data_IF_593750813346
#
_entry.id   IF_593750813346
#
_cell.length_a   1.000
_cell.length_b   1.000
_cell.length_c   1.000
_cell.angle_alpha   90.00
_cell.angle_beta   90.00
_cell.angle_gamma   90.00
#
_symmetry.space_group_name_H-M   'P 1'
#
loop_
_entity.id
_entity.type
_entity.pdbx_description
1 polymer ?
#
# COMPACT_ATOMS: atom_id res chain seq x y z
N UNK A 1 9.08 -10.27 4.50
CA UNK A 1 10.17 -10.80 3.64
C UNK A 1 9.47 -10.31 1.56
N UNK A 2 10.49 -10.57 0.39
CA UNK A 2 10.01 -10.75 -0.99
C UNK A 2 9.00 -11.05 -1.32
N UNK A 3 9.04 -12.47 -0.75
CA UNK A 3 7.94 -13.51 -1.50
C UNK A 3 6.92 -13.62 -0.66
N UNK A 4 6.44 -13.15 0.31
CA UNK A 4 4.79 -12.07 0.75
C UNK A 4 4.60 -11.26 -0.15
N UNK A 5 5.73 -10.38 -0.10
CA UNK A 5 4.95 -9.07 -0.88
C UNK A 5 5.09 -9.29 -2.08
N UNK A 6 5.65 -10.01 -2.74
CA UNK A 6 5.15 -10.44 -4.62
C UNK A 6 3.87 -11.53 -4.37
N UNK A 7 3.69 -12.34 -3.16
CA UNK A 7 2.43 -12.71 -3.11
C UNK A 7 1.19 -12.01 -2.79
N UNK A 8 1.65 -10.62 -2.29
CA UNK A 8 -0.15 -9.97 -2.23
C UNK A 8 0.39 -8.58 -3.06
N UNK A 9 1.32 -8.65 -4.05
CA UNK A 9 1.26 -7.74 -5.39
C UNK A 9 0.55 -8.47 -5.97
N UNK A 10 1.00 -9.74 -6.05
CA UNK A 10 0.39 -10.55 -7.15
C UNK A 10 -1.63 -10.90 -7.01
N UNK A 11 -2.24 -10.81 -5.29
CA UNK A 11 -3.30 -11.17 -5.51
C UNK A 11 -4.00 -10.18 -5.67
N UNK A 12 -3.26 -8.58 -5.33
CA UNK A 12 -3.98 -7.34 -5.48
C UNK A 12 -4.18 -6.94 -7.16
N UNK A 13 -3.12 -7.57 -8.16
CA UNK A 13 -3.50 -7.66 -9.47
C UNK A 13 -4.71 -8.23 -9.71
N UNK A 14 -4.70 -9.58 -9.10
CA UNK A 14 -5.88 -10.24 -9.57
C UNK A 14 -7.27 -9.75 -9.29
N UNK A 15 -7.70 -9.24 -8.21
CA UNK A 15 -8.64 -8.51 -7.11
C UNK A 15 -8.86 -7.49 -8.23
N UNK A 16 -8.04 -6.59 -9.12
CA UNK A 16 -8.23 -5.85 -9.66
C UNK A 16 -7.97 -4.83 -8.80
N UNK A 17 -7.66 -4.26 -8.09
CA UNK A 17 -7.49 -3.84 -6.67
C UNK A 17 -7.80 -4.22 -5.35
N UNK A 18 -7.32 -3.08 -4.23
CA UNK A 18 -8.15 -3.74 -2.98
C UNK A 18 -6.61 -4.08 -2.18
N UNK A 19 -6.95 -4.70 -0.63
CA UNK A 19 -6.26 -4.46 0.58
C UNK A 19 -5.68 -6.19 0.78
N UNK A 20 -4.73 -6.40 1.13
CA UNK A 20 -4.31 -7.84 1.34
C UNK A 20 -3.52 -7.76 2.62
N UNK A 21 -3.28 -8.83 3.35
CA UNK A 21 -2.59 -9.12 4.52
C UNK A 21 -1.96 -10.86 4.02
N UNK A 22 -0.52 -10.28 4.01
CA UNK A 22 0.24 -12.22 3.31
C UNK A 22 1.05 -12.40 4.52
N UNK A 23 1.42 -13.57 5.30
CA UNK A 23 2.14 -14.07 5.90
C UNK A 23 2.15 -15.68 5.71
N UNK A 24 3.78 -15.69 5.60
CA UNK A 24 4.60 -17.50 5.36
C UNK A 24 3.45 -17.55 3.96
N UNK A 25 3.42 -16.94 2.53
CA UNK A 25 2.98 -17.22 1.58
C UNK A 25 1.39 -17.39 1.32
N UNK A 26 0.65 -16.95 2.73
CA UNK A 26 -0.69 -17.34 2.66
C UNK A 26 -1.30 -16.09 3.00
N UNK A 27 -2.37 -15.96 2.01
CA UNK A 27 -3.23 -14.66 2.44
C UNK A 27 -4.07 -14.75 3.61
N UNK A 28 -3.98 -14.11 4.46
CA UNK A 28 -4.61 -13.69 5.99
C UNK A 28 -5.87 -13.23 5.92
N UNK A 29 -5.87 -11.85 4.88
CA UNK A 29 -6.78 -11.27 4.68
C UNK A 29 -6.82 -10.49 3.92
N UNK A 30 -8.34 -10.32 3.20
CA UNK A 30 -7.94 -9.52 1.99
C UNK A 30 -9.64 -8.56 1.54
N UNK A 31 -9.67 -7.60 0.89
CA UNK A 31 -10.78 -6.62 0.85
C UNK A 31 -10.82 -6.15 -0.86
N UNK A 32 -10.91 -6.94 -2.03
CA UNK A 32 -11.20 -5.77 -3.28
C UNK A 32 -11.68 -4.73 -3.15
N UNK A 33 -11.36 -4.16 -4.06
CA UNK A 33 -11.74 -2.56 -4.27
C UNK A 33 -11.76 -2.72 -5.87
N UNK A 34 -12.56 -3.65 -6.51
CA UNK A 34 -12.82 -3.34 -7.56
C UNK A 34 -13.10 -1.77 -8.87
N UNK A 35 -13.37 -1.15 -7.68
CA UNK A 35 -13.92 -0.16 -8.68
C UNK A 35 -12.80 1.28 -8.49
N UNK A 36 -11.67 1.35 -9.32
CA UNK A 36 -10.59 2.10 -9.83
C UNK A 36 -9.49 1.94 -8.53
N UNK A 37 -9.88 0.38 -7.87
CA UNK A 37 -8.35 -0.24 -6.49
C UNK A 37 -9.19 0.72 -5.24
N UNK A 38 -10.69 1.78 -5.46
CA UNK A 38 -10.51 2.71 -4.73
C UNK A 38 -12.06 1.79 -3.93
N UNK A 39 -12.88 1.76 -4.34
CA UNK A 39 -14.11 1.57 -3.81
C UNK A 39 -14.49 -0.16 -4.11
N UNK A 40 -15.22 -0.81 -3.07
CA UNK A 40 -15.86 -1.81 -3.33
C UNK A 40 -17.45 -2.31 -3.93
N UNK A 41 -17.85 -2.86 -4.47
CA UNK A 41 -18.66 -3.66 -5.17
C UNK A 41 -19.63 -4.01 -4.16
N UNK A 42 -19.22 -4.47 -2.65
CA UNK A 42 -19.60 -5.13 -1.88
C UNK A 42 -20.54 -4.48 -0.50
N UNK A 43 -21.59 -4.36 0.43
CA UNK A 43 -22.39 -3.71 0.68
C UNK A 43 -21.45 -3.01 2.26
N UNK A 44 -22.16 -1.81 2.72
CA UNK A 44 -21.20 -1.51 3.67
C UNK A 44 -20.43 -2.52 4.68
N UNK A 45 -21.89 -2.94 5.18
CA UNK A 45 -21.62 -3.83 6.22
C UNK A 45 -19.94 -5.02 6.02
N UNK A 46 -20.20 -5.26 4.58
CA UNK A 46 -19.49 -6.79 4.47
C UNK A 46 -17.63 -5.84 4.26
N UNK A 47 -17.67 -4.50 3.69
CA UNK A 47 -16.97 -3.88 3.81
C UNK A 47 -16.35 -3.78 5.45
N UNK A 48 -16.83 -2.87 6.14
CA UNK A 48 -16.44 -3.11 7.36
C UNK A 48 -16.42 -4.53 8.31
N UNK A 49 -16.72 -5.25 8.13
CA UNK A 49 -16.49 -6.55 8.30
C UNK A 49 -15.02 -7.14 8.20
N UNK A 50 -14.76 -6.66 6.80
CA UNK A 50 -13.72 -7.04 6.27
C UNK A 50 -12.07 -6.03 7.04
N UNK A 51 -12.58 -4.45 6.87
CA UNK A 51 -11.70 -4.11 7.40
C UNK A 51 -11.24 -3.96 8.85
N UNK A 52 -11.90 -4.99 9.86
CA UNK A 52 -11.96 -5.60 10.93
C UNK A 52 -10.99 -6.39 10.78
N UNK A 53 -11.03 -7.69 10.07
CA UNK A 53 -10.21 -8.92 10.08
C UNK A 53 -8.83 -8.24 9.27
N UNK A 54 -8.76 -7.26 8.42
CA UNK A 54 -7.51 -6.85 7.78
C UNK A 54 -6.65 -5.97 8.90
N UNK A 55 -7.46 -5.05 10.08
CA UNK A 55 -7.21 -4.57 11.55
C UNK A 55 -6.36 -5.26 12.07
N UNK A 56 -7.13 -6.45 12.01
CA UNK A 56 -6.68 -7.65 13.48
C UNK A 56 -5.86 -8.71 12.90
N UNK A 57 -5.83 -8.69 11.12
CA UNK A 57 -4.65 -9.48 11.11
C UNK A 57 -2.79 -8.86 10.73
N UNK A 58 -3.21 -7.40 10.75
CA UNK A 58 -1.89 -6.31 11.01
C UNK A 58 -1.62 -6.53 12.34
N UNK A 59 -2.40 -6.37 12.98
CA UNK A 59 -2.33 -6.13 14.78
C UNK A 59 -1.69 -7.36 15.05
N UNK A 60 -1.48 -8.46 14.27
CA UNK A 60 -1.42 -10.26 14.97
C UNK A 60 0.37 -10.48 14.10
N UNK A 61 0.60 -9.65 12.94
CA UNK A 61 1.55 -9.24 12.08
C UNK A 61 2.65 -8.14 13.06
N UNK A 62 2.20 -7.75 14.42
CA UNK A 62 3.05 -6.93 15.25
C UNK A 62 2.85 -5.58 14.48
N UNK A 63 1.88 -4.86 13.79
CA UNK A 63 1.88 -3.78 13.88
C UNK A 63 1.01 -2.98 15.28
N UNK A 64 1.34 -1.86 15.51
CA UNK A 64 1.43 -1.05 16.24
C UNK A 64 0.55 0.28 15.90
N UNK A 65 0.48 0.49 14.86
CA UNK A 65 -0.15 1.59 13.69
C UNK A 65 -2.47 1.56 14.22
N UNK A 66 -2.75 2.51 14.35
CA UNK A 66 -4.53 2.30 14.80
C UNK A 66 -5.02 2.16 13.23
N UNK A 67 -4.19 2.35 12.30
CA UNK A 67 -4.87 2.35 10.76
C UNK A 67 -3.42 1.85 9.97
N UNK A 68 -3.06 1.05 9.89
CA UNK A 68 -1.71 0.27 9.11
C UNK A 68 -2.30 1.12 7.60
N UNK A 69 -3.40 0.99 6.95
CA UNK A 69 -4.05 0.68 5.64
C UNK A 69 -4.23 1.87 5.26
N UNK A 70 -4.93 2.63 6.32
CA UNK A 70 -4.81 4.51 5.86
C UNK A 70 -3.74 5.05 5.83
N UNK A 71 -2.04 4.58 6.64
CA UNK A 71 -0.98 5.22 6.96
C UNK A 71 -0.41 4.87 5.01
N UNK A 72 -0.51 3.74 4.74
CA UNK A 72 0.13 3.19 3.93
C UNK A 72 -0.63 3.83 2.59
N UNK A 73 -1.09 4.41 3.01
CA UNK A 73 -2.25 5.03 1.73
C UNK A 73 -1.50 6.35 0.98
N UNK A 74 -1.52 6.80 2.99
CA UNK A 74 -0.65 8.43 2.77
C UNK A 74 0.77 8.17 1.88
N UNK A 75 1.54 7.03 2.01
CA UNK A 75 2.72 6.86 2.14
C UNK A 75 2.99 6.74 0.60
N UNK A 76 2.24 6.68 -0.49
CA UNK A 76 1.99 6.02 -1.42
C UNK A 76 1.55 7.25 -2.93
N UNK A 77 0.85 7.84 -1.79
CA UNK A 77 0.60 9.33 -2.99
C UNK A 77 0.95 10.21 -2.71
N UNK A 78 1.31 10.74 -4.02
CA UNK A 78 2.51 11.49 -4.98
C UNK A 78 2.20 13.02 -4.99
N UNK A 79 1.18 13.16 -4.06
CA UNK A 79 1.52 14.83 -3.53
C UNK A 79 1.61 15.06 -2.16
N UNK A 80 1.96 14.19 -1.24
CA UNK A 80 2.20 14.06 0.07
C UNK A 80 3.77 13.95 0.04
N UNK A 81 4.78 15.06 0.65
CA UNK A 81 6.16 14.99 0.71
C UNK A 81 7.12 13.94 1.61
N UNK A 82 8.14 13.55 1.70
CA UNK A 82 8.90 14.44 0.26
C UNK A 82 9.21 13.52 -1.04
N UNK A 83 9.84 12.74 -0.82
CA UNK A 83 10.02 11.86 -2.21
C UNK A 83 9.08 10.84 -2.29
N UNK A 84 8.76 10.37 -3.89
CA UNK A 84 7.30 9.45 -3.83
C UNK A 84 7.79 9.22 -5.39
N UNK A 85 7.98 7.51 -4.96
CA UNK A 85 8.46 6.54 -6.33
C UNK A 85 7.07 6.39 -7.19
N UNK A 86 6.97 6.45 -8.04
CA UNK A 86 6.07 6.76 -8.95
C UNK A 86 6.21 5.49 -10.10
N UNK A 87 5.23 5.63 -11.07
CA UNK A 87 5.55 4.55 -12.46
C UNK A 87 6.35 5.14 -13.38
N UNK A 88 6.57 6.51 -13.19
CA UNK A 88 7.19 7.68 -14.03
C UNK A 88 8.31 7.93 -14.06
N UNK A 89 8.87 7.91 -12.62
CA UNK A 89 10.37 7.95 -11.82
C UNK A 89 10.14 8.29 -10.24
N UNK A 90 11.77 9.02 -9.72
CA UNK A 90 11.49 9.42 -8.54
C UNK A 90 10.95 10.76 -8.73
N UNK A 91 10.14 11.30 -7.37
CA UNK A 91 9.58 12.90 -7.59
C UNK A 91 9.68 13.20 -6.40
N UNK A 92 10.49 14.39 -6.56
CA UNK A 92 10.49 15.50 -4.98
C UNK A 92 9.26 16.12 -5.37
N UNK A 93 8.73 15.90 -4.36
CA UNK A 93 6.90 16.70 -4.02
C UNK A 93 7.50 18.10 -3.84
N UNK A 94 8.06 18.24 -3.39
CA UNK A 94 8.25 19.75 -2.83
C UNK A 94 8.79 20.55 -3.75
N UNK A 95 9.72 20.20 -4.63
CA UNK A 95 10.03 20.91 -6.17
C UNK A 95 9.19 20.56 -6.88
N UNK A 96 8.22 19.79 -6.64
CA UNK A 96 7.47 19.90 -8.03
C UNK A 96 7.83 18.73 -9.52
N UNK A 97 9.04 18.07 -9.15
CA UNK A 97 9.80 17.34 -10.35
C UNK A 97 10.42 16.39 -10.41
N UNK A 98 10.79 15.39 -11.12
CA UNK A 98 11.65 14.09 -11.00
C UNK A 98 12.88 14.39 -10.79
N UNK A 99 13.24 13.65 -9.87
CA UNK A 99 14.76 13.80 -9.50
C UNK A 99 15.10 12.54 -10.07
N UNK A 100 16.67 12.64 -9.94
CA UNK A 100 17.53 10.98 -10.05
C UNK A 100 17.38 10.28 -9.03
N UNK A 101 17.45 8.73 -9.10
CA UNK A 101 17.26 7.73 -8.09
C UNK A 101 18.56 7.68 -7.66
N UNK A 102 19.79 8.43 -8.08
CA UNK A 102 21.00 8.43 -7.64
C UNK A 102 21.92 9.24 -7.15
N UNK A 103 22.12 9.37 -6.02
CA UNK A 103 22.47 10.13 -5.25
C UNK A 103 24.19 10.36 -5.70
N UNK A 104 24.53 11.75 -6.11
CA UNK A 104 26.10 11.37 -6.53
C UNK A 104 27.20 11.91 -5.01
N UNK A 105 28.37 11.20 -5.00
CA UNK A 105 29.06 11.54 -4.06
C UNK A 105 29.51 13.03 -4.11
N UNK A 106 29.45 13.28 -3.03
CA UNK A 106 29.38 15.04 -2.84
C UNK A 106 28.01 15.95 -3.04
N UNK A 107 27.12 15.87 -3.07
CA UNK A 107 25.59 16.25 -2.94
C UNK A 107 24.80 15.79 -1.66
N UNK A 108 25.20 16.57 -0.60
CA UNK A 108 24.31 16.52 0.46
C UNK A 108 22.42 16.71 0.03
N UNK A 109 21.71 15.65 0.62
CA UNK A 109 20.21 15.60 0.53
C UNK A 109 19.84 16.84 1.33
#
# INVERSE_FOLDING_TARGET
NDSDMVCAANRVIEMGGGLVSVVDGKITSELPLKIAGLMSDLTSREVAERLTELKEATKIMGSTLPDLFMTLSFVQLSVIPKLKLTNLGLVDVEKNDFVTLFVKEGEDA
#
